data_IF_113068402993
#
_entry.id   IF_113068402993
#
_cell.length_a   1.000
_cell.length_b   1.000
_cell.length_c   1.000
_cell.angle_alpha   90.00
_cell.angle_beta   90.00
_cell.angle_gamma   90.00
#
_symmetry.space_group_name_H-M   'P 1'
#
loop_
_entity.id
_entity.type
_entity.pdbx_description
1 polymer ?
#
# COMPACT_ATOMS: atom_id res chain seq x y z
N UNK A 1 19.89 1.90 -43.25
CA UNK A 1 19.67 1.59 -41.57
C UNK A 1 20.70 2.35 -41.21
N UNK A 2 20.29 3.23 -39.98
CA UNK A 2 21.11 3.64 -39.06
C UNK A 2 21.72 2.27 -38.10
N UNK A 3 22.30 2.25 -38.16
CA UNK A 3 23.02 1.53 -37.05
C UNK A 3 23.13 1.80 -35.42
N UNK A 4 22.38 1.06 -34.84
CA UNK A 4 22.14 1.50 -32.88
C UNK A 4 23.06 0.64 -31.85
N UNK A 5 24.68 0.92 -32.10
CA UNK A 5 25.81 -0.23 -31.33
C UNK A 5 24.87 -0.41 -30.00
N UNK A 6 24.24 0.30 -29.42
CA UNK A 6 23.87 0.26 -28.14
C UNK A 6 22.52 -0.64 -27.47
N UNK A 7 21.83 -1.11 -28.64
CA UNK A 7 20.67 -1.84 -28.71
C UNK A 7 20.64 -3.02 -29.67
N UNK A 8 19.89 -4.48 -29.27
CA UNK A 8 20.13 -5.23 -30.03
C UNK A 8 18.96 -4.78 -32.00
N UNK A 9 19.87 -5.20 -32.36
CA UNK A 9 19.10 -5.46 -34.05
C UNK A 9 17.63 -5.42 -34.15
N UNK A 10 16.93 -5.74 -33.45
CA UNK A 10 14.96 -5.88 -33.27
C UNK A 10 14.76 -4.58 -32.71
N UNK A 11 15.62 -3.76 -31.99
CA UNK A 11 14.95 -2.45 -31.24
C UNK A 11 15.45 -1.29 -32.28
N UNK A 12 15.91 -1.65 -33.54
CA UNK A 12 16.68 -0.44 -34.84
C UNK A 12 15.21 0.13 -35.51
N UNK A 13 14.40 -0.83 -35.92
CA UNK A 13 13.20 -0.34 -36.64
C UNK A 13 12.30 0.25 -35.39
N UNK A 14 12.29 -0.07 -34.17
CA UNK A 14 11.20 0.95 -33.41
C UNK A 14 11.89 2.17 -32.83
N UNK A 15 12.97 2.47 -32.44
CA UNK A 15 14.29 3.38 -32.18
C UNK A 15 14.29 4.89 -34.13
N UNK A 16 14.12 4.29 -34.86
CA UNK A 16 14.21 4.82 -36.11
C UNK A 16 12.67 5.89 -36.34
N UNK A 17 11.31 4.84 -36.18
CA UNK A 17 10.24 5.38 -35.68
C UNK A 17 10.17 6.42 -34.51
N UNK A 18 10.80 6.29 -33.49
CA UNK A 18 10.79 7.39 -32.69
C UNK A 18 11.92 8.42 -32.96
N UNK A 19 12.83 8.50 -33.75
CA UNK A 19 13.35 9.49 -34.09
C UNK A 19 12.95 10.07 -34.87
N UNK A 20 12.30 9.41 -36.16
CA UNK A 20 11.34 10.31 -37.18
C UNK A 20 10.53 11.34 -36.83
N UNK A 21 9.73 11.00 -35.81
CA UNK A 21 8.52 12.11 -34.81
C UNK A 21 9.59 12.60 -33.85
N UNK A 22 10.18 12.66 -33.41
CA UNK A 22 10.97 13.53 -32.47
C UNK A 22 11.20 14.86 -32.10
N UNK A 23 11.10 15.61 -33.58
CA UNK A 23 11.11 16.82 -33.72
C UNK A 23 9.54 17.20 -33.65
N UNK A 24 9.20 16.65 -34.03
CA UNK A 24 7.18 17.08 -33.44
C UNK A 24 6.81 17.21 -32.54
N UNK A 25 7.30 16.06 -32.05
CA UNK A 25 6.49 15.30 -30.38
C UNK A 25 7.34 15.99 -29.79
N UNK A 26 8.42 16.93 -29.58
CA UNK A 26 9.39 17.74 -28.34
C UNK A 26 8.15 19.47 -28.72
N UNK A 27 7.94 19.82 -29.66
CA UNK A 27 7.17 21.15 -30.22
C UNK A 27 5.16 20.70 -29.92
N UNK A 28 4.68 19.80 -30.18
CA UNK A 28 3.65 19.10 -30.17
C UNK A 28 3.15 19.74 -28.07
N UNK A 29 2.25 20.66 -28.22
CA UNK A 29 1.68 20.35 -26.84
C UNK A 29 0.50 19.74 -26.59
N UNK A 30 0.23 19.51 -25.85
CA UNK A 30 -1.41 18.71 -25.31
C UNK A 30 -2.13 19.72 -24.46
N UNK A 31 -3.50 20.00 -25.22
CA UNK A 31 -4.48 20.65 -24.20
C UNK A 31 -4.29 20.01 -22.87
N UNK A 32 -3.94 20.44 -21.91
CA UNK A 32 -4.89 20.36 -20.32
C UNK A 32 -6.41 20.15 -20.12
N UNK A 33 -6.73 18.84 -19.77
CA UNK A 33 -7.99 18.26 -19.86
C UNK A 33 -8.64 19.11 -18.31
N UNK A 34 -9.47 19.84 -18.43
CA UNK A 34 -10.53 20.27 -17.55
C UNK A 34 -10.54 18.99 -16.39
N UNK A 35 -11.29 19.77 -14.94
CA UNK A 35 -11.40 18.54 -14.26
C UNK A 35 -12.65 17.78 -14.26
N UNK A 36 -13.45 18.21 -15.05
CA UNK A 36 -15.01 16.91 -15.63
C UNK A 36 -13.74 16.44 -16.39
N UNK A 37 -13.21 16.28 -17.53
CA UNK A 37 -12.87 15.56 -18.63
C UNK A 37 -11.34 14.71 -18.19
N UNK A 38 -11.24 15.07 -17.10
CA UNK A 38 -10.01 13.92 -16.08
C UNK A 38 -11.23 12.90 -15.32
N UNK A 39 -12.26 13.51 -14.57
CA UNK A 39 -13.01 12.33 -14.02
C UNK A 39 -13.23 11.81 -14.87
N UNK A 40 -14.32 12.00 -15.95
CA UNK A 40 -15.12 11.35 -17.10
C UNK A 40 -13.89 9.91 -18.15
N UNK A 41 -12.02 10.61 -18.06
CA UNK A 41 -11.21 10.01 -18.54
C UNK A 41 -11.14 8.72 -17.22
N UNK A 42 -10.89 9.06 -16.19
CA UNK A 42 -11.03 8.24 -15.03
C UNK A 42 -11.76 7.66 -15.10
N UNK A 43 -12.77 7.31 -14.89
CA UNK A 43 -14.23 6.67 -14.68
C UNK A 43 -14.38 5.74 -15.87
N UNK A 44 -14.25 6.27 -17.17
CA UNK A 44 -13.94 5.11 -18.27
C UNK A 44 -12.79 4.53 -18.31
N UNK A 45 -11.87 4.74 -18.16
CA UNK A 45 -10.20 4.08 -18.49
C UNK A 45 -9.64 3.68 -17.40
N UNK A 46 -9.34 4.46 -16.54
CA UNK A 46 -8.55 3.55 -14.80
C UNK A 46 -9.44 3.04 -14.12
N UNK A 47 -8.60 1.64 -13.97
CA UNK A 47 -9.05 0.04 -13.60
C UNK A 47 -9.22 1.04 -11.67
N UNK A 48 -9.66 1.65 -11.12
CA UNK A 48 -9.19 2.47 -9.42
C UNK A 48 -10.74 3.14 -9.59
N UNK A 49 -11.64 3.70 -10.77
CA UNK A 49 -12.75 4.17 -10.96
C UNK A 49 -13.61 3.22 -11.11
N UNK A 50 -13.26 1.82 -11.43
CA UNK A 50 -14.71 0.83 -11.70
C UNK A 50 -14.91 0.34 -10.61
N UNK A 51 -16.53 0.54 -10.42
CA UNK A 51 -17.25 0.43 -9.02
C UNK A 51 -17.54 -1.00 -9.17
N UNK A 52 -17.34 -1.59 -10.03
CA UNK A 52 -17.52 -3.25 -10.29
C UNK A 52 -16.46 -4.12 -8.59
N UNK A 53 -15.41 -3.09 -8.90
CA UNK A 53 -13.91 -3.61 -7.82
C UNK A 53 -13.98 -2.88 -6.10
N UNK A 54 -15.20 -2.75 -6.37
CA UNK A 54 -15.24 -2.02 -4.78
C UNK A 54 -16.59 -2.27 -4.28
N UNK A 55 -16.72 -1.95 -2.64
CA UNK A 55 -17.89 -2.39 -2.10
C UNK A 55 -17.92 -1.04 -0.74
N UNK A 56 -19.14 -0.77 -0.25
CA UNK A 56 -18.60 -0.18 0.59
C UNK A 56 -18.72 -1.22 2.21
N UNK A 57 -17.86 -0.81 2.68
CA UNK A 57 -17.37 -0.91 4.18
C UNK A 57 -19.15 -0.89 5.10
N UNK A 58 -18.97 -2.48 5.71
CA UNK A 58 -20.26 -3.17 6.55
C UNK A 58 -20.05 -2.39 8.38
N UNK A 59 -18.86 -2.51 8.86
CA UNK A 59 -18.61 -2.19 9.99
C UNK A 59 -17.34 -1.18 10.12
N UNK A 60 -16.92 -0.78 11.57
CA UNK A 60 -16.07 -0.09 11.65
C UNK A 60 -16.36 1.50 11.79
N UNK A 61 -15.50 2.83 11.79
CA UNK A 61 -15.40 3.81 12.13
C UNK A 61 -15.85 4.30 10.79
N UNK A 62 -15.22 3.72 9.44
CA UNK A 62 -15.14 4.20 8.22
C UNK A 62 -16.13 3.37 7.51
N UNK A 63 -17.77 2.66 8.38
CA UNK A 63 -18.70 2.01 7.78
C UNK A 63 -19.29 3.21 6.66
N UNK A 64 -19.35 3.04 5.39
CA UNK A 64 -19.84 3.14 4.14
C UNK A 64 -18.97 3.87 3.07
N UNK A 65 -17.91 4.06 3.71
CA UNK A 65 -16.73 3.81 2.63
C UNK A 65 -16.39 3.38 1.68
N UNK A 66 -16.57 3.40 0.44
CA UNK A 66 -15.50 2.65 -1.13
C UNK A 66 -14.44 2.61 -0.63
N UNK A 67 -14.33 0.93 -0.87
CA UNK A 67 -12.63 0.80 -0.45
C UNK A 67 -12.90 -0.58 -1.87
N UNK A 68 -12.04 -0.97 -1.92
CA UNK A 68 -11.46 -2.20 -3.15
C UNK A 68 -12.14 -3.44 -2.06
N UNK A 69 -12.69 -4.15 -3.06
CA UNK A 69 -13.30 -5.47 -2.13
C UNK A 69 -12.47 -6.36 -1.51
N UNK A 70 -10.88 -6.29 -1.70
CA UNK A 70 -10.11 -6.78 -1.26
C UNK A 70 -9.43 -6.06 0.46
N UNK A 71 -9.93 -5.23 0.06
CA UNK A 71 -9.31 -4.23 1.12
C UNK A 71 -10.64 -4.42 2.48
N UNK A 72 -11.45 -4.51 1.73
CA UNK A 72 -12.74 -4.76 2.56
C UNK A 72 -13.00 -6.01 3.46
N UNK A 73 -12.88 -7.08 2.79
CA UNK A 73 -12.43 -8.27 3.28
C UNK A 73 -11.49 -8.51 4.22
N UNK A 74 -9.83 -7.72 3.91
CA UNK A 74 -9.08 -8.02 4.80
C UNK A 74 -10.31 -7.20 6.49
N UNK A 75 -10.39 -5.90 6.21
CA UNK A 75 -10.72 -5.39 7.37
C UNK A 75 -12.23 -5.69 8.17
N UNK A 76 -13.05 -6.33 7.06
CA UNK A 76 -14.13 -7.23 7.73
C UNK A 76 -13.87 -8.40 8.22
N UNK A 77 -12.65 -8.97 7.93
CA UNK A 77 -12.43 -10.44 8.57
C UNK A 77 -12.80 -10.68 9.83
N UNK A 78 -13.10 -12.14 10.08
CA UNK A 78 -13.05 -12.32 11.53
C UNK A 78 -11.85 -12.68 11.90
N UNK A 79 -11.07 -12.80 13.44
CA UNK A 79 -10.02 -13.06 13.82
C UNK A 79 -9.51 -14.50 13.56
N UNK A 80 -8.14 -14.17 13.08
CA UNK A 80 -7.27 -15.79 12.34
C UNK A 80 -7.64 -16.79 13.54
N UNK A 81 -7.62 -16.26 14.85
CA UNK A 81 -7.38 -17.35 15.92
C UNK A 81 -8.61 -17.27 17.07
N UNK A 82 -9.21 -18.59 16.87
CA UNK A 82 -10.44 -18.28 18.34
C UNK A 82 -9.61 -18.02 19.53
N UNK A 83 -9.92 -17.08 20.39
CA UNK A 83 -9.24 -17.31 21.63
C UNK A 83 -9.80 -18.24 22.56
N UNK A 84 -10.70 -19.35 22.32
CA UNK A 84 -10.83 -20.35 22.97
C UNK A 84 -9.46 -21.24 22.80
N UNK A 85 -9.09 -20.97 21.53
CA UNK A 85 -8.42 -22.17 21.14
C UNK A 85 -6.88 -21.89 21.53
N UNK A 86 -6.76 -20.86 22.99
CA UNK A 86 -5.65 -20.41 22.95
C UNK A 86 -5.71 -20.81 24.51
N UNK A 87 -4.35 -22.22 24.55
CA UNK A 87 -4.20 -22.76 26.10
C UNK A 87 -3.05 -21.42 26.82
N UNK A 88 -3.31 -21.58 28.01
CA UNK A 88 -2.90 -20.46 29.17
C UNK A 88 -2.25 -20.88 30.09
N UNK A 89 -2.38 -22.51 29.80
CA UNK A 89 -1.62 -23.32 30.86
C UNK A 89 0.09 -23.83 30.78
N UNK A 90 0.56 -23.12 29.67
CA UNK A 90 2.13 -22.96 29.24
C UNK A 90 2.37 -22.01 28.46
N UNK A 91 2.69 -21.14 28.64
CA UNK A 91 3.16 -19.54 28.77
C UNK A 91 4.40 -19.31 28.38
N UNK A 92 4.65 -18.99 26.93
CA UNK A 92 6.11 -18.52 26.36
C UNK A 92 6.51 -17.58 26.94
N UNK A 93 5.80 -16.08 27.73
CA UNK A 93 6.08 -14.94 28.18
C UNK A 93 5.30 -14.53 29.00
N UNK A 94 5.60 -14.00 30.19
CA UNK A 94 4.63 -13.53 31.34
C UNK A 94 5.72 -12.32 31.33
N UNK A 95 5.36 -10.85 31.11
CA UNK A 95 5.40 -9.67 31.09
C UNK A 95 4.23 -8.97 31.80
N UNK A 96 5.22 -7.14 32.62
CA UNK A 96 4.21 -6.41 32.63
C UNK A 96 3.65 -5.31 31.98
N UNK A 97 4.59 -5.22 30.73
CA UNK A 97 4.54 -4.40 29.68
C UNK A 97 4.62 -5.15 28.12
N UNK A 98 3.32 -5.16 27.63
CA UNK A 98 4.17 -5.43 26.00
C UNK A 98 3.66 -4.33 25.44
N UNK A 99 4.93 -4.06 24.53
CA UNK A 99 5.20 -2.95 23.30
C UNK A 99 4.65 -3.29 21.94
N UNK A 100 3.76 -2.95 21.06
CA UNK A 100 3.14 -4.11 19.94
C UNK A 100 3.57 -2.46 19.15
N UNK A 101 5.10 -3.33 18.08
CA UNK A 101 6.11 -2.06 17.22
C UNK A 101 7.12 -1.76 17.72
N UNK A 102 8.48 -2.27 17.24
CA UNK A 102 9.51 -1.78 17.28
C UNK A 102 10.47 -0.77 16.51
N UNK A 103 9.35 0.36 16.38
CA UNK A 103 10.24 1.33 15.96
C UNK A 103 10.39 2.54 16.91
N UNK A 104 10.73 3.33 16.87
CA UNK A 104 11.09 4.56 17.43
C UNK A 104 10.11 5.05 18.49
N UNK A 105 8.91 5.03 18.11
CA UNK A 105 8.13 5.11 19.15
C UNK A 105 7.81 3.90 20.39
N UNK A 106 7.91 2.79 19.86
CA UNK A 106 7.91 1.53 21.07
C UNK A 106 8.96 1.07 21.46
N UNK A 107 10.63 1.93 20.95
CA UNK A 107 11.71 1.98 21.55
C UNK A 107 11.37 3.10 22.20
N UNK A 108 11.20 4.15 22.51
CA UNK A 108 11.02 5.01 23.47
C UNK A 108 9.83 4.58 24.64
N UNK A 109 8.81 3.92 23.76
CA UNK A 109 7.78 3.57 25.17
C UNK A 109 8.97 2.46 26.37
N UNK A 110 9.18 1.67 25.90
CA UNK A 110 9.89 0.76 26.48
C UNK A 110 11.15 1.24 26.91
N UNK A 111 12.02 2.41 26.75
CA UNK A 111 12.59 3.07 27.90
C UNK A 111 11.78 3.96 28.88
N UNK A 112 10.85 4.74 28.24
CA UNK A 112 9.82 5.57 29.40
C UNK A 112 9.66 4.32 30.75
N UNK A 113 8.94 2.95 29.93
CA UNK A 113 8.33 2.24 31.04
C UNK A 113 9.70 1.80 31.91
N UNK A 114 10.24 1.50 31.63
CA UNK A 114 12.04 0.75 32.42
C UNK A 114 12.40 2.16 33.31
N UNK A 115 12.52 3.55 32.85
CA UNK A 115 12.46 4.77 33.66
C UNK A 115 11.59 5.54 34.61
N UNK A 116 10.16 4.59 34.63
CA UNK A 116 9.33 4.84 35.14
C UNK A 116 8.95 3.63 36.47
N UNK A 117 9.63 2.64 36.21
CA UNK A 117 10.31 1.47 37.05
C UNK A 117 10.21 0.17 36.75
N UNK A 118 9.61 0.29 35.63
CA UNK A 118 9.16 -1.94 35.10
C UNK A 118 10.76 -2.10 35.18
N UNK A 119 11.34 -3.39 35.33
CA UNK A 119 12.55 -4.34 35.32
C UNK A 119 12.11 -4.05 33.46
N UNK A 120 13.55 -4.09 33.14
CA UNK A 120 13.95 -4.46 31.55
C UNK A 120 13.78 -5.73 30.77
N UNK A 121 13.98 -7.23 31.96
CA UNK A 121 12.91 -8.01 32.03
C UNK A 121 11.79 -8.69 31.90
N UNK A 122 10.77 -7.76 32.40
CA UNK A 122 9.83 -7.51 32.19
C UNK A 122 8.73 -6.96 30.55
N UNK A 123 9.82 -6.21 30.32
CA UNK A 123 8.87 -5.54 29.02
C UNK A 123 9.57 -6.21 28.04
N UNK A 124 8.32 -6.72 26.94
CA UNK A 124 8.32 -7.03 25.88
C UNK A 124 8.14 -6.58 24.11
N UNK A 125 8.79 -6.32 23.42
CA UNK A 125 8.70 -5.70 21.94
C UNK A 125 8.14 -6.66 21.10
N UNK A 126 7.46 -6.62 20.39
CA UNK A 126 6.73 -7.53 19.65
C UNK A 126 6.45 -6.42 18.14
#
# INVERSE_FOLDING_TARGET
MSEYPGYPEEFWESIEKVEETRERRLKETFRRLTPEEKEELLEKWHPDYRPEGKRPLRVGPNRGDYVPNEVADLLEAHALIDPKEIDLTDIDYDVDVLVIGGGGAGAVAALWANYSGVPAENILIA
#
